data_IF_136377225316
#
_entry.id   IF_136377225316
#
_cell.length_a   1.000
_cell.length_b   1.000
_cell.length_c   1.000
_cell.angle_alpha   90.00
_cell.angle_beta   90.00
_cell.angle_gamma   90.00
#
_symmetry.space_group_name_H-M   'P 1'
#
loop_
_entity.id
_entity.type
_entity.pdbx_description
1 polymer ?
#
# COMPACT_ATOMS: atom_id res chain seq x y z
N UNK A 1 16.64 8.35 9.46
CA UNK A 1 15.89 9.07 10.54
C UNK A 1 14.41 9.63 9.58
N UNK A 2 13.90 10.27 9.23
CA UNK A 2 13.00 10.27 8.08
C UNK A 2 11.68 9.63 7.65
N UNK A 3 13.45 8.84 7.09
CA UNK A 3 12.75 7.46 5.80
C UNK A 3 12.63 6.41 6.88
N UNK A 4 13.26 6.35 7.54
CA UNK A 4 12.66 5.13 8.64
C UNK A 4 11.57 5.85 9.38
N UNK A 5 10.99 6.60 9.84
CA UNK A 5 9.61 6.81 9.73
C UNK A 5 8.40 6.94 8.98
N UNK A 6 8.84 7.38 7.57
CA UNK A 6 7.90 6.99 6.69
C UNK A 6 7.53 5.58 6.55
N UNK A 7 8.50 4.79 6.53
CA UNK A 7 8.23 3.06 5.94
C UNK A 7 7.92 2.59 6.79
N UNK A 8 7.83 2.67 8.23
CA UNK A 8 7.14 2.76 9.49
C UNK A 8 5.54 3.32 9.08
N UNK A 9 4.99 3.79 8.98
CA UNK A 9 3.56 4.63 8.54
C UNK A 9 3.05 4.09 7.48
N UNK A 10 3.91 3.43 5.93
CA UNK A 10 3.14 2.36 5.11
C UNK A 10 3.38 1.53 5.66
N UNK A 11 4.17 0.69 6.05
CA UNK A 11 3.72 -0.51 6.65
C UNK A 11 2.84 -1.12 7.81
N UNK A 12 2.72 0.22 8.42
CA UNK A 12 1.11 0.51 9.34
C UNK A 12 0.27 0.49 8.61
N UNK A 13 0.05 1.13 7.70
CA UNK A 13 -1.07 1.74 6.89
C UNK A 13 -1.58 0.42 6.07
N UNK A 14 -0.50 -0.18 5.42
CA UNK A 14 -0.78 -1.43 4.83
C UNK A 14 -1.31 -2.93 5.99
N UNK A 15 -0.71 -2.79 7.18
CA UNK A 15 -1.04 -3.42 8.16
C UNK A 15 -2.78 -3.44 8.49
N UNK A 16 -3.24 -1.93 8.56
CA UNK A 16 -4.29 -1.90 9.34
C UNK A 16 -5.29 -1.78 8.10
N UNK A 17 -5.19 -1.56 6.56
CA UNK A 17 -5.70 -2.02 5.24
C UNK A 17 -6.30 -3.09 5.30
N UNK A 18 -5.44 -4.21 5.46
CA UNK A 18 -5.80 -5.64 5.94
C UNK A 18 -6.47 -6.16 6.89
N UNK A 19 -6.46 -5.14 7.84
CA UNK A 19 -7.52 -5.48 9.13
C UNK A 19 -9.33 -4.88 8.64
N UNK A 20 -8.85 -3.77 7.80
CA UNK A 20 -10.03 -2.86 7.55
C UNK A 20 -10.85 -3.75 6.39
N UNK A 21 -10.04 -4.99 5.44
CA UNK A 21 -10.38 -5.99 4.79
C UNK A 21 -11.61 -6.62 5.06
N UNK A 22 -10.74 -7.44 6.13
CA UNK A 22 -10.97 -8.85 7.04
C UNK A 22 -12.69 -8.61 8.01
N UNK A 23 -12.08 -6.74 8.85
CA UNK A 23 -13.34 -6.56 9.41
C UNK A 23 -14.48 -6.03 9.38
N UNK A 24 -13.87 -5.15 8.13
CA UNK A 24 -15.20 -4.31 7.38
C UNK A 24 -15.83 -5.47 6.06
N UNK A 25 -15.34 -6.59 5.73
CA UNK A 25 -15.96 -7.45 4.72
C UNK A 25 -16.96 -8.54 5.94
N UNK A 26 -16.89 -8.68 7.00
CA UNK A 26 -17.63 -9.37 8.37
C UNK A 26 -19.24 -8.35 8.56
N UNK A 27 -18.15 -6.88 8.86
CA UNK A 27 -19.27 -5.71 9.00
C UNK A 27 -20.33 -5.84 8.02
N UNK A 28 -19.49 -5.45 6.84
CA UNK A 28 -20.67 -5.67 5.16
C UNK A 28 -21.72 -6.60 5.40
N UNK A 29 -21.45 -7.78 5.30
CA UNK A 29 -21.87 -9.06 5.20
C UNK A 29 -22.85 -8.91 6.18
N UNK A 30 -22.99 -8.86 7.86
CA UNK A 30 -23.79 -8.87 8.55
C UNK A 30 -24.81 -7.78 8.40
N UNK A 31 -24.41 -6.44 8.28
CA UNK A 31 -25.14 -5.54 8.14
C UNK A 31 -26.12 -5.29 6.93
N UNK A 32 -25.89 -6.31 5.79
CA UNK A 32 -26.79 -6.60 4.93
C UNK A 32 -27.46 -8.01 4.93
N UNK A 33 -27.01 -8.37 5.55
CA UNK A 33 -27.88 -10.04 5.88
C UNK A 33 -29.62 -10.00 6.14
N UNK A 34 -29.81 -8.62 6.51
CA UNK A 34 -31.17 -8.26 6.60
C UNK A 34 -31.98 -8.43 5.53
N UNK A 35 -31.31 -7.62 4.21
CA UNK A 35 -31.38 -7.56 2.42
C UNK A 35 -31.04 -9.16 1.81
N UNK A 36 -31.40 -10.04 2.50
CA UNK A 36 -31.06 -11.28 2.01
C UNK A 36 -29.38 -11.91 1.71
N UNK A 37 -29.54 -13.01 2.08
CA UNK A 37 -27.83 -13.76 1.82
C UNK A 37 -27.47 -13.43 0.39
N UNK A 38 -28.26 -13.71 -0.42
CA UNK A 38 -27.34 -13.44 -1.94
C UNK A 38 -27.10 -11.56 -2.29
N UNK A 39 -27.75 -11.16 -1.58
CA UNK A 39 -27.39 -9.43 -2.00
C UNK A 39 -25.95 -8.93 -0.76
N UNK A 40 -26.32 -9.71 0.50
CA UNK A 40 -25.24 -9.33 1.26
C UNK A 40 -23.88 -10.11 0.65
N UNK A 41 -24.23 -11.01 0.02
CA UNK A 41 -22.47 -11.62 -0.38
C UNK A 41 -21.86 -10.81 -1.68
N UNK A 42 -22.90 -10.71 -2.99
CA UNK A 42 -22.33 -9.68 -3.58
C UNK A 42 -22.12 -8.18 -3.01
N UNK A 43 -22.41 -7.60 -2.03
CA UNK A 43 -22.14 -6.36 -2.04
C UNK A 43 -20.71 -6.57 -0.57
N UNK A 44 -20.87 -7.34 -0.21
CA UNK A 44 -19.39 -7.69 0.81
C UNK A 44 -18.59 -8.05 -0.52
N UNK A 45 -18.32 -8.93 -1.71
CA UNK A 45 -17.75 -9.17 -2.61
C UNK A 45 -16.98 -7.67 -3.05
N UNK A 46 -18.46 -7.10 -3.64
CA UNK A 46 -17.74 -5.53 -4.31
C UNK A 46 -16.71 -4.56 -3.46
N UNK A 47 -17.30 -4.83 -1.82
CA UNK A 47 -16.54 -3.83 -0.77
C UNK A 47 -15.03 -4.90 -0.90
N UNK A 48 -14.97 -5.75 -0.41
CA UNK A 48 -13.11 -6.37 -0.71
C UNK A 48 -12.69 -5.99 -1.77
N UNK A 49 -13.39 -6.03 -3.29
CA UNK A 49 -12.40 -6.15 -4.59
C UNK A 49 -12.48 -4.46 -4.55
N UNK A 50 -13.05 -3.31 -4.12
CA UNK A 50 -12.94 -2.05 -4.04
C UNK A 50 -11.51 -1.94 -3.17
N UNK A 51 -11.88 -2.36 -1.92
CA UNK A 51 -10.83 -2.47 -0.65
C UNK A 51 -9.65 -2.87 -1.12
N UNK A 52 -9.28 -3.84 -2.11
CA UNK A 52 -8.23 -4.34 -2.86
C UNK A 52 -7.44 -3.58 -3.61
N UNK A 53 -7.89 -2.56 -4.62
CA UNK A 53 -7.77 -1.50 -4.85
C UNK A 53 -6.57 -0.22 -4.23
N UNK A 54 -7.72 -0.27 -3.05
CA UNK A 54 -6.90 0.34 -1.83
C UNK A 54 -5.47 0.17 -1.27
N UNK A 55 -5.44 -1.43 -0.94
CA UNK A 55 -3.93 -1.93 -0.78
C UNK A 55 -3.14 -1.80 -2.08
N UNK A 56 -3.26 -2.16 -3.13
CA UNK A 56 -2.49 -1.81 -3.97
C UNK A 56 -1.72 -0.83 -4.29
N UNK A 57 -2.87 0.43 -3.78
CA UNK A 57 -2.53 1.58 -4.30
C UNK A 57 -1.25 2.16 -3.40
N UNK A 58 -1.04 1.50 -2.01
CA UNK A 58 -0.46 1.73 -0.89
C UNK A 58 0.78 1.05 -1.53
N UNK A 59 0.88 -0.38 -1.53
CA UNK A 59 1.79 -1.34 -2.14
C UNK A 59 2.66 -0.70 -2.99
N UNK A 60 1.74 0.27 -4.12
CA UNK A 60 2.34 0.52 -5.39
C UNK A 60 3.15 2.06 -5.53
N UNK A 61 2.82 2.34 -4.15
CA UNK A 61 3.20 3.51 -3.77
C UNK A 61 4.52 2.87 -2.54
N UNK A 62 4.81 2.36 -2.35
CA UNK A 62 5.78 1.87 -1.42
C UNK A 62 6.80 1.46 -2.17
N UNK A 63 6.87 0.42 -3.24
CA UNK A 63 7.34 0.32 -4.22
C UNK A 63 8.07 1.21 -5.17
N UNK A 64 7.52 2.19 -6.02
CA UNK A 64 7.48 3.50 -6.36
C UNK A 64 8.78 4.38 -5.17
N UNK A 65 8.43 4.31 -4.19
CA UNK A 65 9.17 5.62 -3.19
C UNK A 65 10.64 4.88 -3.50
N UNK A 66 10.73 3.43 -3.27
CA UNK A 66 11.95 2.42 -2.68
C UNK A 66 12.75 2.80 -4.08
N UNK A 67 11.89 2.85 -5.02
CA UNK A 67 12.88 3.02 -6.71
C UNK A 67 13.35 4.31 -6.66
N UNK A 68 12.55 5.26 -6.42
CA UNK A 68 13.11 6.58 -5.88
C UNK A 68 14.53 6.54 -5.53
N UNK A 69 14.64 6.25 -4.34
CA UNK A 69 15.54 6.57 -2.82
C UNK A 69 16.89 5.70 -3.64
N UNK A 70 16.51 4.37 -4.56
CA UNK A 70 17.66 3.78 -5.42
C UNK A 70 18.33 4.51 -6.37
N UNK A 71 17.17 5.07 -7.36
CA UNK A 71 17.71 5.94 -8.61
C UNK A 71 18.81 7.15 -7.59
N UNK A 72 18.28 7.98 -6.81
CA UNK A 72 19.30 8.85 -6.05
C UNK A 72 20.43 8.07 -5.50
N UNK A 73 20.79 7.40 -5.03
CA UNK A 73 21.95 6.62 -4.64
C UNK A 73 22.73 6.12 -6.10
N UNK A 74 21.88 5.56 -6.63
CA UNK A 74 23.14 5.61 -8.02
C UNK A 74 23.04 6.52 -8.50
N UNK A 75 22.39 7.60 -9.10
CA UNK A 75 22.85 9.59 -9.41
C UNK A 75 24.01 9.68 -8.63
N UNK A 76 23.86 9.65 -7.35
CA UNK A 76 24.95 10.35 -6.23
C UNK A 76 26.43 9.38 -6.44
N UNK A 77 26.40 8.33 -6.79
CA UNK A 77 27.62 7.44 -7.00
C UNK A 77 28.10 7.62 -8.56
N UNK A 78 27.19 7.67 -9.35
CA UNK A 78 27.83 8.03 -10.54
C UNK A 78 28.44 9.47 -10.54
N UNK A 79 28.09 9.76 -9.61
CA UNK A 79 28.50 11.75 -9.50
C UNK A 79 29.60 12.12 -9.07
N UNK A 80 30.15 11.09 -8.23
CA UNK A 80 31.23 10.80 -7.24
C UNK A 80 32.72 9.95 -7.96
N UNK A 81 31.83 9.04 -9.05
CA UNK A 81 32.67 8.56 -10.00
C UNK A 81 33.35 9.72 -11.41
N UNK A 82 32.64 10.19 -11.50
CA UNK A 82 32.89 11.28 -12.57
C UNK A 82 33.70 12.38 -11.89
N UNK A 83 33.57 13.04 -10.97
CA UNK A 83 34.52 13.65 -10.09
C UNK A 83 35.74 13.31 -9.54
N UNK A 84 35.58 12.31 -9.48
CA UNK A 84 36.86 11.20 -9.12
C UNK A 84 38.22 10.65 -10.71
N UNK A 85 37.60 11.02 -11.72
CA UNK A 85 37.91 10.62 -12.88
C UNK A 85 38.45 12.06 -13.58
N UNK A 86 37.77 13.45 -13.52
CA UNK A 86 37.95 14.61 -14.12
C UNK A 86 39.20 15.11 -12.93
N UNK A 87 39.45 15.17 -11.83
CA UNK A 87 40.82 15.15 -11.16
C UNK A 87 41.86 14.40 -11.58
#
# INVERSE_FOLDING_TARGET
>A
MQKDKFDRIISFLLGASWAIVIFGAFITFNSFLVLGFALSLFITIAFVVLSLFMILALDAFSINRQRLLEAQKQTKLLAKIYSKHTK
#
